data_IF_830179281849
#
_entry.id   IF_830179281849
#
_cell.length_a   1.000
_cell.length_b   1.000
_cell.length_c   1.000
_cell.angle_alpha   90.00
_cell.angle_beta   90.00
_cell.angle_gamma   90.00
#
_symmetry.space_group_name_H-M   'P 1'
#
loop_
_entity.id
_entity.type
_entity.pdbx_description
1 polymer ?
#
# COMPACT_ATOMS: atom_id res chain seq x y z
N UNK A 1 41.11 0.51 -3.90
CA UNK A 1 40.99 1.60 -3.70
C UNK A 1 39.00 1.41 -2.73
N UNK A 2 39.92 1.72 -1.76
CA UNK A 2 38.44 1.67 -0.54
C UNK A 2 37.96 3.26 -0.49
N UNK A 3 36.82 3.75 -0.68
CA UNK A 3 36.09 4.21 0.25
C UNK A 3 34.93 4.28 0.68
N UNK A 4 34.42 3.77 1.95
CA UNK A 4 33.58 4.04 2.76
C UNK A 4 33.29 4.96 3.68
N UNK A 5 31.83 5.46 4.25
CA UNK A 5 31.72 5.82 5.41
C UNK A 5 31.79 7.90 4.76
N UNK A 6 30.55 8.01 5.03
CA UNK A 6 29.57 9.24 6.04
C UNK A 6 28.86 10.34 5.88
N UNK A 7 27.80 10.10 6.41
CA UNK A 7 26.50 11.47 6.18
C UNK A 7 25.72 11.03 7.66
N UNK A 8 26.21 11.22 8.66
CA UNK A 8 25.67 11.32 9.82
C UNK A 8 26.18 12.37 10.85
N UNK A 9 26.05 13.25 11.43
CA UNK A 9 26.03 14.18 12.50
C UNK A 9 26.11 15.25 11.60
N UNK A 10 25.23 16.93 11.56
CA UNK A 10 25.04 17.96 11.81
C UNK A 10 23.55 18.70 12.09
N UNK A 11 23.42 18.10 13.39
CA UNK A 11 21.83 18.74 13.66
C UNK A 11 22.55 19.24 15.51
N UNK A 12 23.65 19.59 15.92
CA UNK A 12 23.66 20.00 16.88
C UNK A 12 25.09 20.47 17.32
N UNK A 13 24.86 21.86 17.23
CA UNK A 13 26.30 22.93 17.65
C UNK A 13 25.83 24.54 16.98
N UNK A 14 24.92 25.29 17.81
CA UNK A 14 24.69 26.70 18.29
C UNK A 14 24.30 26.85 19.17
N UNK A 15 25.05 26.93 20.04
CA UNK A 15 24.99 27.45 21.52
C UNK A 15 26.33 28.10 22.45
N UNK A 16 27.02 29.08 21.92
CA UNK A 16 28.07 29.90 22.55
C UNK A 16 27.33 29.99 23.80
N UNK A 17 28.00 29.43 24.80
CA UNK A 17 27.85 30.01 26.53
C UNK A 17 28.24 31.56 26.27
N UNK A 18 27.45 32.42 26.79
CA UNK A 18 27.56 33.86 27.26
C UNK A 18 26.84 33.85 28.84
N UNK A 19 27.82 33.33 29.72
CA UNK A 19 27.81 34.07 31.20
C UNK A 19 27.05 35.53 31.89
N UNK A 20 26.12 35.41 31.73
CA UNK A 20 25.89 36.99 32.32
C UNK A 20 24.87 36.68 33.77
N UNK A 21 25.95 37.21 34.54
CA UNK A 21 25.00 36.69 36.22
C UNK A 21 23.78 37.88 36.18
N UNK A 22 23.03 37.68 36.99
CA UNK A 22 21.63 38.44 37.13
C UNK A 22 20.19 37.70 37.30
N UNK A 23 19.65 38.05 38.28
CA UNK A 23 18.36 37.50 38.74
C UNK A 23 17.35 38.10 38.13
N UNK A 24 16.33 37.06 37.86
CA UNK A 24 15.22 37.19 37.34
C UNK A 24 14.65 35.97 37.07
N UNK A 25 13.40 35.25 37.66
CA UNK A 25 12.54 34.61 37.71
C UNK A 25 11.51 34.91 36.06
N UNK A 26 12.48 34.37 35.25
CA UNK A 26 11.50 34.50 34.00
C UNK A 26 11.07 32.43 33.97
N UNK A 27 9.51 32.05 34.69
CA UNK A 27 8.91 31.20 33.71
C UNK A 27 9.00 31.25 32.50
N UNK A 28 9.87 30.70 31.95
CA UNK A 28 9.71 30.33 30.64
C UNK A 28 8.38 29.48 30.35
N UNK A 29 7.24 30.20 30.12
CA UNK A 29 5.81 29.94 29.28
C UNK A 29 6.69 29.28 28.12
N UNK A 30 6.79 27.99 28.12
CA UNK A 30 6.87 27.20 26.87
C UNK A 30 5.43 27.50 26.10
N UNK A 31 4.67 27.93 25.95
CA UNK A 31 3.93 27.91 24.76
C UNK A 31 4.01 27.88 23.35
N UNK A 32 5.02 27.49 23.00
CA UNK A 32 5.30 27.05 21.85
C UNK A 32 3.71 26.06 20.93
N UNK A 33 3.61 26.66 20.30
CA UNK A 33 2.00 25.77 19.48
C UNK A 33 3.63 25.02 18.62
N UNK A 34 4.07 24.09 19.09
CA UNK A 34 4.81 23.26 18.02
C UNK A 34 3.64 22.81 17.36
N UNK A 35 4.07 23.18 16.05
CA UNK A 35 3.43 22.60 14.69
C UNK A 35 4.06 21.66 14.63
N UNK A 36 3.62 20.34 14.39
CA UNK A 36 3.75 19.03 14.33
C UNK A 36 3.41 18.96 12.94
N UNK A 37 4.31 18.48 12.62
CA UNK A 37 4.53 19.01 10.96
C UNK A 37 3.64 17.92 10.36
N UNK A 38 2.57 18.12 9.53
CA UNK A 38 1.68 17.11 8.24
C UNK A 38 2.26 16.31 7.99
N UNK A 39 2.28 14.98 7.71
CA UNK A 39 2.79 13.73 6.69
C UNK A 39 1.65 13.00 6.45
N UNK A 40 2.12 12.77 5.14
CA UNK A 40 1.47 11.94 3.88
C UNK A 40 1.22 10.43 4.94
N UNK A 41 0.17 9.61 4.12
CA UNK A 41 0.33 8.29 4.52
C UNK A 41 1.42 7.61 3.56
N UNK A 42 2.62 7.02 3.52
CA UNK A 42 3.56 6.39 2.38
C UNK A 42 3.84 5.00 2.93
N UNK A 43 3.65 4.06 1.78
CA UNK A 43 4.32 2.80 1.78
C UNK A 43 5.23 3.03 1.87
N UNK A 44 6.34 1.92 2.45
CA UNK A 44 7.27 1.89 2.19
C UNK A 44 8.23 0.81 0.65
N UNK A 45 9.02 2.05 0.13
CA UNK A 45 9.10 1.05 -1.17
C UNK A 45 9.94 0.16 -1.21
N UNK A 46 9.84 -1.31 -1.26
CA UNK A 46 10.55 -2.24 -2.00
C UNK A 46 11.04 -2.75 -3.06
N UNK A 47 12.28 -3.54 -3.46
CA UNK A 47 12.51 -3.46 -4.89
C UNK A 47 11.86 -4.89 -4.82
N UNK A 48 11.83 -5.30 -6.15
CA UNK A 48 10.82 -6.65 -6.68
C UNK A 48 11.76 -7.81 -6.35
N UNK A 49 12.74 -7.84 -6.23
CA UNK A 49 13.81 -9.17 -5.25
C UNK A 49 13.35 -9.22 -4.31
N UNK A 50 12.58 -8.61 -3.84
CA UNK A 50 12.01 -8.71 -1.83
C UNK A 50 10.88 -10.02 -1.95
N UNK A 51 10.52 -9.92 -3.46
CA UNK A 51 9.16 -11.03 -3.41
C UNK A 51 9.55 -12.32 -4.86
N UNK A 52 11.02 -12.48 -4.48
CA UNK A 52 11.23 -13.10 -5.62
C UNK A 52 11.44 -14.78 -5.74
N UNK A 53 10.64 -15.60 -6.15
CA UNK A 53 10.58 -16.27 -6.14
C UNK A 53 9.63 -16.83 -5.05
N UNK A 54 8.48 -16.21 -5.15
CA UNK A 54 7.21 -16.08 -4.39
C UNK A 54 7.76 -15.83 -2.43
N UNK A 55 6.57 -14.60 -2.11
CA UNK A 55 6.40 -14.83 -0.50
C UNK A 55 5.38 -15.10 -0.39
N UNK A 56 4.87 -15.82 0.61
CA UNK A 56 3.97 -15.92 1.56
C UNK A 56 3.72 -15.24 2.69
N UNK A 57 2.60 -15.00 2.93
CA UNK A 57 2.79 -13.38 4.46
C UNK A 57 3.16 -12.84 4.58
N UNK A 58 3.85 -12.05 3.40
CA UNK A 58 3.77 -10.86 3.08
C UNK A 58 3.56 -9.85 3.63
N UNK A 59 4.24 -8.58 4.34
CA UNK A 59 3.72 -7.64 4.69
C UNK A 59 4.77 -6.21 4.93
N UNK A 60 4.47 -5.28 4.71
CA UNK A 60 4.96 -3.91 4.64
C UNK A 60 4.33 -3.04 5.84
N UNK A 61 5.00 -2.52 6.51
CA UNK A 61 4.56 -1.24 7.56
C UNK A 61 3.93 0.09 7.02
N UNK A 62 3.43 0.51 7.02
CA UNK A 62 3.45 1.64 6.25
C UNK A 62 3.71 2.75 7.41
N UNK A 63 3.83 4.23 7.00
CA UNK A 63 4.29 5.12 7.91
C UNK A 63 4.03 6.56 7.93
N UNK A 64 3.47 7.42 8.76
CA UNK A 64 3.13 8.92 8.48
C UNK A 64 4.55 9.66 9.32
N UNK A 65 4.90 10.21 7.93
CA UNK A 65 6.25 11.15 8.51
C UNK A 65 7.13 9.86 9.18
N UNK A 66 8.03 10.01 10.34
CA UNK A 66 8.89 9.56 11.15
C UNK A 66 8.38 7.68 11.90
N UNK A 67 6.64 8.16 12.03
CA UNK A 67 6.06 6.94 12.33
C UNK A 67 5.51 6.03 11.75
N UNK A 68 5.68 4.69 12.38
CA UNK A 68 5.36 3.63 11.47
C UNK A 68 3.87 3.50 12.34
N UNK A 69 2.65 3.10 11.28
CA UNK A 69 1.90 2.74 11.59
C UNK A 69 1.13 1.42 12.56
N UNK A 70 1.07 1.26 13.62
CA UNK A 70 0.53 0.29 14.09
C UNK A 70 -0.19 -0.93 13.55
N UNK A 71 0.87 -2.34 13.16
CA UNK A 71 0.16 -4.02 12.90
C UNK A 71 -0.39 -4.40 14.06
N UNK A 72 0.20 -4.57 15.40
CA UNK A 72 0.39 -5.38 16.49
C UNK A 72 -1.23 -5.19 17.39
N UNK A 73 -2.05 -4.77 17.10
CA UNK A 73 -3.21 -3.83 17.23
C UNK A 73 -3.26 -2.89 18.29
N UNK A 74 -2.27 -2.32 18.25
CA UNK A 74 -2.54 -1.08 19.10
C UNK A 74 -2.93 0.21 17.73
N UNK A 75 -3.56 1.53 18.10
CA UNK A 75 -3.66 2.49 17.62
C UNK A 75 -3.38 3.91 17.61
N UNK A 76 -2.13 4.08 16.50
CA UNK A 76 -2.30 5.31 16.04
C UNK A 76 -2.88 6.66 16.74
N UNK A 77 -2.91 7.62 17.32
CA UNK A 77 -3.25 8.73 17.50
C UNK A 77 -3.13 9.69 16.27
N UNK A 78 -4.01 10.30 15.31
CA UNK A 78 -3.63 11.43 14.36
C UNK A 78 -4.49 12.36 14.48
N UNK A 79 -3.81 13.45 14.15
CA UNK A 79 -5.21 14.43 13.81
C UNK A 79 -5.07 14.94 12.14
N UNK A 80 -5.97 15.19 11.53
CA UNK A 80 -6.05 15.47 10.07
C UNK A 80 -5.35 16.78 10.23
N UNK A 81 -4.68 17.25 9.62
CA UNK A 81 -3.91 18.26 9.43
C UNK A 81 -4.34 18.83 7.67
N UNK A 82 -4.79 18.41 6.96
CA UNK A 82 -5.07 19.32 5.72
C UNK A 82 -5.88 17.56 4.54
N UNK A 83 -6.49 17.95 3.67
CA UNK A 83 -6.48 17.43 2.44
C UNK A 83 -5.99 18.07 1.47
N UNK A 84 -5.06 17.26 0.37
CA UNK A 84 -4.65 17.25 -0.64
C UNK A 84 -5.70 17.33 -1.59
N UNK A 85 -5.43 17.62 -2.90
CA UNK A 85 -5.95 16.92 -3.90
C UNK A 85 -4.80 15.50 -4.75
N UNK A 86 -5.94 14.61 -5.05
CA UNK A 86 -5.32 13.40 -5.34
C UNK A 86 -4.82 14.07 -7.05
N UNK A 87 -3.30 13.86 -7.21
CA UNK A 87 -2.41 14.65 -8.37
C UNK A 87 -2.65 13.32 -9.40
N UNK A 88 -2.97 13.22 -10.47
CA UNK A 88 -2.94 12.06 -11.48
C UNK A 88 -1.55 11.62 -11.53
N UNK A 89 -1.70 9.99 -11.52
CA UNK A 89 -0.13 9.51 -12.16
C UNK A 89 0.50 10.31 -13.05
N UNK A 90 1.94 10.57 -13.10
CA UNK A 90 2.08 10.57 -14.66
C UNK A 90 2.69 9.74 -15.37
N UNK A 91 3.01 9.73 -16.76
CA UNK A 91 2.91 8.60 -17.43
C UNK A 91 4.04 8.18 -17.67
N UNK A 92 4.12 7.13 -18.49
CA UNK A 92 5.90 6.28 -18.04
C UNK A 92 6.87 7.41 -19.10
N UNK A 93 7.77 7.43 -18.72
CA UNK A 93 8.96 7.69 -19.45
C UNK A 93 10.03 7.10 -20.30
N UNK A 94 10.87 7.88 -21.62
CA UNK A 94 11.83 7.04 -22.39
C UNK A 94 12.99 6.55 -20.86
N UNK A 95 12.88 5.35 -21.48
CA UNK A 95 13.50 3.65 -20.62
C UNK A 95 13.06 3.83 -19.28
N UNK A 96 11.85 4.12 -18.80
CA UNK A 96 11.37 3.71 -17.69
C UNK A 96 10.79 2.27 -17.37
N UNK A 97 11.52 1.54 -16.38
CA UNK A 97 11.36 0.16 -16.64
C UNK A 97 10.21 -0.51 -16.01
N UNK A 98 9.08 -0.68 -16.52
CA UNK A 98 7.69 -1.25 -15.95
C UNK A 98 6.78 -2.26 -15.87
N UNK A 99 6.28 -2.91 -14.96
CA UNK A 99 6.22 -4.32 -14.07
C UNK A 99 4.42 -3.71 -14.62
N UNK A 100 4.23 -5.32 -14.97
CA UNK A 100 2.86 -5.76 -15.20
C UNK A 100 3.15 -6.65 -14.63
N UNK A 101 1.10 -6.36 -13.46
CA UNK A 101 1.29 -7.17 -12.43
C UNK A 101 -0.24 -7.67 -12.84
N UNK A 102 -0.49 -9.08 -12.48
CA UNK A 102 -2.09 -9.68 -11.51
C UNK A 102 -2.23 -9.55 -10.25
N UNK A 103 -3.45 -8.83 -9.71
CA UNK A 103 -3.69 -9.34 -8.88
C UNK A 103 -5.06 -9.63 -8.45
N UNK A 104 -5.19 -10.80 -7.70
CA UNK A 104 -6.31 -11.87 -7.55
C UNK A 104 -7.51 -11.85 -6.33
N UNK A 105 -8.20 -11.11 -6.63
CA UNK A 105 -9.29 -10.68 -5.75
C UNK A 105 -10.14 -11.84 -5.04
N UNK A 106 -10.13 -12.71 -5.41
CA UNK A 106 -11.52 -13.81 -5.90
C UNK A 106 -11.69 -14.66 -7.42
N UNK A 107 -12.70 -15.80 -7.47
CA UNK A 107 -12.36 -16.62 -8.54
C UNK A 107 -13.28 -15.70 -9.49
N UNK A 108 -14.07 -14.74 -9.53
CA UNK A 108 -14.62 -13.87 -10.23
C UNK A 108 -14.19 -12.86 -10.69
N UNK A 109 -12.68 -12.48 -10.24
CA UNK A 109 -11.90 -10.52 -10.32
C UNK A 109 -10.78 -10.89 -10.06
N UNK A 110 -9.61 -10.38 -11.22
CA UNK A 110 -8.34 -10.18 -11.36
C UNK A 110 -8.26 -9.05 -11.72
N UNK A 111 -7.38 -8.05 -11.55
CA UNK A 111 -7.04 -6.72 -11.61
C UNK A 111 -5.47 -6.73 -12.40
N UNK A 112 -5.58 -6.45 -13.69
CA UNK A 112 -4.60 -5.88 -14.56
C UNK A 112 -4.19 -4.64 -14.01
N UNK A 113 -2.79 -4.30 -13.69
CA UNK A 113 -2.24 -3.35 -12.94
C UNK A 113 -0.80 -3.21 -13.65
N UNK A 114 -0.10 -1.53 -13.53
CA UNK A 114 1.29 -1.80 -14.31
C UNK A 114 1.43 -0.52 -13.02
N UNK A 115 2.76 -0.43 -12.82
CA UNK A 115 3.69 0.51 -12.78
C UNK A 115 5.45 0.96 -12.98
N UNK A 116 6.10 1.71 -12.58
CA UNK A 116 7.46 1.86 -12.69
C UNK A 116 7.95 0.69 -11.59
N UNK A 117 9.39 0.20 -11.76
CA UNK A 117 10.16 -0.74 -10.88
C UNK A 117 9.86 -0.39 -9.85
N UNK A 118 10.53 0.50 -9.68
CA UNK A 118 10.04 0.91 -7.83
C UNK A 118 9.45 1.22 -7.34
N UNK A 119 8.37 1.08 -8.06
CA UNK A 119 6.97 1.48 -6.88
C UNK A 119 5.76 -0.17 -6.83
N UNK A 120 6.93 -0.77 -7.52
CA UNK A 120 5.32 -2.38 -8.02
C UNK A 120 5.03 -3.12 -6.88
N UNK A 121 5.73 -2.89 -5.58
CA UNK A 121 5.87 -4.15 -4.71
C UNK A 121 4.58 -3.00 -4.19
N UNK A 122 5.23 -1.78 -3.66
CA UNK A 122 4.44 -1.11 -2.61
C UNK A 122 2.85 -0.79 -3.51
N UNK A 123 2.80 -0.62 -4.49
CA UNK A 123 1.59 -0.51 -5.28
C UNK A 123 0.89 -1.77 -5.52
N UNK A 124 1.58 -2.78 -5.27
CA UNK A 124 0.57 -4.05 -5.38
C UNK A 124 0.13 -4.35 -4.63
N UNK A 125 0.80 -3.99 -2.88
CA UNK A 125 0.30 -4.49 -1.79
C UNK A 125 -0.95 -3.53 -1.22
N UNK A 126 -0.81 -2.08 -1.40
CA UNK A 126 -1.37 -0.93 -1.11
C UNK A 126 -2.72 -1.27 -1.78
N UNK A 127 -3.03 -2.35 -2.97
CA UNK A 127 -4.21 -2.55 -3.33
C UNK A 127 -5.19 -3.48 -2.28
N UNK A 128 -4.32 -4.38 -1.02
CA UNK A 128 -4.93 -5.43 -0.32
C UNK A 128 -5.52 -6.84 -1.31
N UNK A 129 -4.70 -7.01 -2.66
CA UNK A 129 -5.03 -8.07 -3.30
C UNK A 129 -4.95 -9.67 -1.87
N UNK A 130 -5.30 -10.69 -2.38
CA UNK A 130 -5.12 -12.02 -2.43
C UNK A 130 -3.79 -12.39 -2.31
N UNK A 131 -3.51 -12.81 -3.60
CA UNK A 131 -2.64 -13.02 -4.69
C UNK A 131 -2.16 -11.59 -5.40
N UNK A 132 -0.81 -11.49 -5.86
CA UNK A 132 0.09 -10.65 -6.62
C UNK A 132 0.62 -11.45 -7.17
N UNK A 133 0.74 -11.16 -8.42
CA UNK A 133 1.79 -11.97 -9.44
C UNK A 133 2.15 -10.79 -10.40
N UNK A 134 3.48 -10.56 -10.12
CA UNK A 134 4.29 -9.75 -11.34
C UNK A 134 3.79 -10.65 -12.98
N UNK A 135 3.40 -10.31 -13.61
CA UNK A 135 3.52 -10.81 -14.85
C UNK A 135 4.41 -10.92 -15.43
N UNK A 136 5.01 -10.01 -16.16
CA UNK A 136 6.02 -8.87 -16.61
C UNK A 136 6.82 -8.08 -16.44
N UNK A 137 8.09 -7.56 -16.89
CA UNK A 137 8.88 -6.25 -16.73
C UNK A 137 9.80 -5.93 -17.93
N UNK A 138 9.39 -5.40 -18.08
CA UNK A 138 9.78 -4.64 -19.54
C UNK A 138 10.52 -3.36 -19.22
N UNK A 139 11.39 -2.63 -20.33
CA UNK A 139 11.41 -1.54 -20.82
C UNK A 139 10.87 -1.78 -21.86
N UNK A 140 10.00 -0.39 -22.38
CA UNK A 140 9.57 -0.23 -23.23
C UNK A 140 10.36 0.40 -24.11
N UNK A 141 10.02 0.02 -25.79
CA UNK A 141 10.86 0.69 -26.65
C UNK A 141 10.12 2.10 -27.28
N UNK A 142 9.13 2.63 -26.64
CA UNK A 142 8.31 3.79 -26.90
C UNK A 142 8.02 4.08 -25.57
N UNK A 143 7.61 5.59 -25.80
CA UNK A 143 6.78 6.23 -24.67
C UNK A 143 5.16 5.41 -24.43
N UNK A 144 4.91 4.67 -23.31
CA UNK A 144 3.40 4.18 -22.96
C UNK A 144 2.98 5.26 -22.32
N UNK A 145 1.56 5.66 -22.62
CA UNK A 145 0.79 5.62 -21.72
C UNK A 145 0.31 4.67 -20.31
N UNK A 146 0.31 5.22 -18.93
CA UNK A 146 0.31 4.67 -18.03
C UNK A 146 -0.94 3.08 -17.62
N UNK A 147 -1.79 3.55 -18.47
CA UNK A 147 -2.75 2.65 -18.25
C UNK A 147 -3.28 1.80 -20.29
N UNK A 148 -2.21 2.27 -21.33
CA UNK A 148 -2.58 1.54 -22.29
C UNK A 148 -1.86 -0.09 -22.34
N UNK A 149 -1.04 -0.42 -21.63
CA UNK A 149 -0.96 -1.62 -21.40
C UNK A 149 -1.94 -2.70 -20.92
N UNK A 150 -2.31 -2.17 -19.88
CA UNK A 150 -3.63 -2.46 -18.85
C UNK A 150 -5.02 -2.46 -19.75
N UNK A 151 -5.11 -1.63 -20.96
CA UNK A 151 -6.25 -1.57 -21.82
C UNK A 151 -5.86 -2.88 -23.13
N UNK A 152 -4.62 -2.65 -23.42
CA UNK A 152 -4.47 -3.72 -24.70
C UNK A 152 -4.69 -5.10 -24.06
N UNK A 153 -4.11 -5.41 -22.57
CA UNK A 153 -4.17 -6.98 -22.63
C UNK A 153 -5.53 -7.08 -22.28
N UNK A 154 -6.62 -6.17 -21.67
CA UNK A 154 -8.19 -6.38 -21.21
C UNK A 154 -8.64 -6.43 -22.68
N UNK A 155 -8.53 -6.05 -23.90
CA UNK A 155 -9.22 -5.83 -25.43
C UNK A 155 -8.83 -7.22 -25.75
N UNK A 156 -7.64 -7.81 -25.86
CA UNK A 156 -6.94 -8.70 -26.24
C UNK A 156 -7.67 -9.88 -25.54
N UNK A 157 -7.31 -10.08 -24.54
CA UNK A 157 -7.82 -11.08 -23.52
C UNK A 157 -9.66 -11.34 -23.33
N UNK A 158 -10.14 -10.61 -23.43
CA UNK A 158 -11.88 -10.57 -23.32
C UNK A 158 -12.41 -11.27 -21.88
N UNK A 159 -11.30 -11.64 -21.28
CA UNK A 159 -11.94 -12.28 -20.30
C UNK A 159 -12.62 -11.41 -19.06
N UNK A 160 -13.81 -12.07 -19.01
CA UNK A 160 -14.77 -11.40 -17.89
C UNK A 160 -14.28 -11.24 -16.82
N UNK A 161 -13.12 -11.78 -16.38
CA UNK A 161 -13.00 -11.89 -14.84
C UNK A 161 -11.79 -10.60 -14.64
N UNK A 162 -11.16 -10.72 -15.80
CA UNK A 162 -10.19 -9.47 -15.87
C UNK A 162 -10.65 -8.13 -15.84
N UNK A 163 -10.19 -7.47 -14.77
CA UNK A 163 -10.60 -5.50 -15.22
C UNK A 163 -9.53 -5.05 -14.94
N UNK A 164 -10.19 -3.49 -14.79
CA UNK A 164 -9.13 -2.61 -14.58
C UNK A 164 -8.75 -2.08 -13.30
N UNK A 165 -10.03 -1.75 -13.25
CA UNK A 165 -10.44 -0.95 -11.46
C UNK A 165 -9.83 -2.46 -10.51
N UNK A 166 -9.55 -2.05 -9.29
CA UNK A 166 -10.00 -2.83 -8.13
C UNK A 166 -11.29 -2.68 -7.80
N UNK A 167 -11.55 -3.99 -7.36
CA UNK A 167 -13.46 -3.99 -6.96
C UNK A 167 -13.50 -3.06 -5.68
N UNK A 168 -14.52 -2.91 -5.45
CA UNK A 168 -15.16 -1.90 -4.09
C UNK A 168 -14.79 -2.45 -3.07
N UNK A 169 -14.48 -1.48 -2.23
CA UNK A 169 -13.85 -1.60 -0.85
C UNK A 169 -14.68 -2.91 -0.13
N UNK A 170 -16.25 -2.73 -0.29
CA UNK A 170 -17.10 -3.52 0.58
C UNK A 170 -16.93 -5.56 0.19
N UNK A 171 -16.65 -5.19 -1.05
CA UNK A 171 -16.12 -6.51 -1.88
C UNK A 171 -14.32 -7.02 -1.07
N UNK A 172 -13.99 -6.18 -1.37
CA UNK A 172 -12.33 -6.45 -0.75
C UNK A 172 -12.12 -7.01 0.31
N UNK A 173 -13.69 -6.00 1.77
CA UNK A 173 -13.24 -6.41 3.02
C UNK A 173 -14.39 -8.22 3.22
N UNK A 174 -15.31 -8.15 2.68
CA UNK A 174 -15.71 -9.26 2.38
C UNK A 174 -15.30 -10.60 2.51
N UNK A 175 -14.04 -10.39 1.12
CA UNK A 175 -13.67 -11.29 0.42
C UNK A 175 -12.36 -11.97 1.52
N UNK A 176 -12.06 -10.38 2.10
CA UNK A 176 -10.64 -10.97 3.12
C UNK A 176 -11.25 -11.36 4.57
N UNK A 177 -12.57 -11.19 4.50
CA UNK A 177 -13.46 -11.91 6.04
C UNK A 177 -13.64 -13.34 6.00
N UNK A 178 -13.86 -13.50 4.75
CA UNK A 178 -13.81 -14.51 4.15
C UNK A 178 -12.64 -15.48 4.28
N UNK A 179 -11.87 -15.10 4.20
CA UNK A 179 -10.01 -16.16 4.23
C UNK A 179 -9.86 -16.20 5.77
N UNK A 180 -9.86 -14.80 6.42
CA UNK A 180 -9.24 -14.88 7.72
C UNK A 180 -10.48 -15.44 8.71
N UNK A 181 -11.64 -15.98 8.54
CA UNK A 181 -12.55 -17.00 9.07
C UNK A 181 -11.95 -18.49 8.56
N UNK A 182 -11.32 -18.42 7.61
CA UNK A 182 -10.23 -19.71 7.46
C UNK A 182 -11.58 -20.85 7.07
N UNK A 183 -12.11 -20.71 6.60
CA UNK A 183 -13.33 -21.49 6.06
C UNK A 183 -14.10 -21.38 4.94
N UNK A 184 -13.70 -22.27 3.75
CA UNK A 184 -14.22 -21.71 2.48
C UNK A 184 -12.83 -22.03 1.40
N UNK A 185 -13.58 -22.18 0.23
CA UNK A 185 -13.02 -22.59 -0.80
C UNK A 185 -11.64 -21.68 -1.27
N UNK A 186 -11.84 -20.16 -1.06
CA UNK A 186 -10.42 -18.99 -1.35
C UNK A 186 -9.45 -19.74 -0.60
N UNK A 187 -10.02 -19.91 0.78
CA UNK A 187 -8.73 -20.22 1.55
C UNK A 187 -8.58 -21.18 1.71
N UNK A 188 -8.70 -22.13 1.28
CA UNK A 188 -8.17 -23.66 0.97
C UNK A 188 -7.15 -23.33 -0.29
N UNK A 189 -7.57 -22.30 -1.57
CA UNK A 189 -6.87 -22.02 -2.36
C UNK A 189 -5.59 -21.44 -2.05
N UNK A 190 -5.25 -20.45 -1.30
CA UNK A 190 -4.41 -19.93 -0.73
C UNK A 190 -3.67 -20.90 0.03
N UNK A 191 -3.95 -21.64 0.93
CA UNK A 191 -2.86 -22.44 2.07
C UNK A 191 -2.72 -23.48 0.75
N UNK A 192 -3.10 -24.11 -0.33
CA UNK A 192 -2.47 -24.86 -0.98
C UNK A 192 -1.74 -24.09 -2.10
N UNK A 193 -1.36 -22.93 -2.00
CA UNK A 193 -0.69 -21.75 -2.91
C UNK A 193 0.63 -21.64 -1.71
N UNK A 194 0.56 -21.89 -0.51
CA UNK A 194 1.55 -21.59 0.39
C UNK A 194 2.30 -22.74 0.17
N UNK A 195 1.37 -24.14 0.27
CA UNK A 195 1.77 -25.33 0.34
C UNK A 195 3.24 -26.22 -0.71
N UNK A 196 2.17 -25.46 -1.93
CA UNK A 196 2.57 -25.47 -3.52
C UNK A 196 3.52 -24.82 -3.98
N UNK A 197 3.73 -23.79 -3.67
CA UNK A 197 4.46 -22.51 -3.71
C UNK A 197 3.96 -22.06 -4.88
N UNK A 198 2.68 -22.17 -5.84
CA UNK A 198 2.22 -22.68 -7.23
C UNK A 198 1.35 -21.51 -7.21
N UNK A 199 1.43 -20.08 -7.18
CA UNK A 199 -0.24 -19.70 -7.84
C UNK A 199 -0.47 -19.81 -8.94
N UNK A 200 0.07 -19.78 -9.95
CA UNK A 200 -0.74 -20.17 -10.98
C UNK A 200 -1.98 -20.91 -11.59
N UNK A 201 -0.82 -22.21 -11.15
CA UNK A 201 -1.65 -23.50 -11.20
C UNK A 201 -2.82 -23.91 -10.21
N UNK A 202 -2.37 -23.52 -9.06
CA UNK A 202 -3.75 -23.31 -8.05
C UNK A 202 -4.64 -22.00 -8.11
N UNK A 203 -4.43 -21.42 -8.87
CA UNK A 203 -5.81 -20.22 -9.19
C UNK A 203 -6.00 -20.69 -10.99
N UNK A 204 -5.64 -21.68 -11.44
CA UNK A 204 -5.78 -21.72 -12.55
C UNK A 204 -5.66 -20.62 -14.11
N UNK A 205 -4.58 -19.71 -13.36
CA UNK A 205 -4.70 -18.65 -14.18
C UNK A 205 -3.32 -18.60 -15.06
N UNK A 206 -2.56 -19.65 -15.51
CA UNK A 206 -1.78 -19.82 -15.84
C UNK A 206 -1.83 -19.20 -17.13
N UNK A 207 -2.73 -19.46 -17.96
CA UNK A 207 -2.74 -19.03 -19.67
C UNK A 207 -3.35 -17.45 -19.35
N UNK A 208 -4.04 -16.97 -18.54
CA UNK A 208 -4.18 -15.49 -18.97
C UNK A 208 -3.25 -14.59 -18.38
N UNK A 209 -2.27 -15.20 -17.74
CA UNK A 209 -0.99 -14.75 -17.24
C UNK A 209 0.16 -15.03 -18.36
N UNK A 210 0.09 -15.82 -19.15
CA UNK A 210 0.79 -16.46 -20.56
C UNK A 210 0.35 -15.37 -21.51
N UNK A 211 -0.42 -15.23 -21.67
CA UNK A 211 -1.78 -14.23 -22.65
C UNK A 211 -1.11 -12.74 -22.35
N UNK A 212 -0.99 -12.35 -21.26
CA UNK A 212 -0.88 -10.80 -20.59
C UNK A 212 0.68 -10.53 -20.84
N UNK A 213 1.86 -11.71 -20.49
CA UNK A 213 3.07 -11.78 -20.72
C UNK A 213 3.53 -11.50 -22.42
N UNK A 214 2.57 -12.09 -23.13
CA UNK A 214 3.07 -12.41 -24.67
C UNK A 214 2.75 -10.90 -25.04
N UNK A 215 1.57 -10.13 -24.55
CA UNK A 215 1.13 -8.63 -24.98
C UNK A 215 2.04 -7.86 -24.51
N UNK A 216 2.72 -7.93 -22.93
CA UNK A 216 3.63 -7.52 -22.92
C UNK A 216 5.07 -7.43 -23.85
N UNK A 217 5.55 -8.54 -24.15
CA UNK A 217 6.45 -8.30 -25.19
C UNK A 217 6.60 -7.98 -26.77
N UNK A 218 5.16 -7.68 -26.90
CA UNK A 218 5.45 -6.80 -27.90
C UNK A 218 5.70 -5.40 -27.72
N UNK A 219 5.93 -4.61 -26.85
CA UNK A 219 6.23 -3.55 -26.35
C UNK A 219 8.02 -3.33 -25.66
N UNK A 220 8.24 -4.88 -25.13
CA UNK A 220 10.12 -4.34 -24.82
C UNK A 220 10.06 -6.00 -24.65
N UNK A 221 11.23 -6.13 -24.66
CA UNK A 221 11.86 -7.31 -23.79
C UNK A 221 12.24 -7.60 -22.53
N UNK A 222 10.99 -9.00 -22.15
CA UNK A 222 11.26 -8.84 -20.41
C UNK A 222 12.85 -9.07 -19.95
N UNK A 223 12.90 -8.00 -19.00
CA UNK A 223 14.17 -8.41 -18.03
C UNK A 223 14.08 -9.30 -16.72
N UNK A 224 12.98 -10.26 -16.39
CA UNK A 224 12.76 -11.28 -15.72
C UNK A 224 12.12 -12.14 -16.29
N UNK A 225 12.37 -13.19 -15.65
CA UNK A 225 11.53 -14.71 -16.49
C UNK A 225 10.00 -14.40 -15.97
N UNK A 226 9.31 -14.99 -16.52
CA UNK A 226 7.97 -14.82 -16.26
C UNK A 226 7.02 -15.59 -15.12
N UNK A 227 6.47 -14.74 -14.29
CA UNK A 227 5.91 -15.23 -12.95
C UNK A 227 6.92 -15.25 -11.74
N UNK A 228 8.38 -14.83 -12.05
CA UNK A 228 9.19 -15.36 -11.15
C UNK A 228 9.07 -14.60 -9.53
N UNK A 229 8.09 -13.26 -9.73
CA UNK A 229 7.82 -12.70 -8.56
C UNK A 229 6.44 -12.38 -8.10
N UNK A 230 5.88 -13.10 -6.52
CA UNK A 230 4.65 -12.77 -6.80
C UNK A 230 4.64 -13.35 -4.88
N UNK A 231 3.48 -12.18 -4.38
CA UNK A 231 3.34 -12.76 -2.54
C UNK A 231 2.11 -13.00 -2.48
N UNK A 232 1.25 -13.63 -1.29
CA UNK A 232 0.22 -13.67 -0.32
C UNK A 232 0.39 -12.20 0.65
N UNK A 233 -0.40 -11.76 0.72
CA UNK A 233 -0.11 -10.57 2.26
C UNK A 233 -0.64 -11.32 3.32
N UNK A 234 -0.20 -11.19 4.38
CA UNK A 234 -0.05 -11.63 6.08
C UNK A 234 -1.99 -11.41 6.32
N UNK A 235 -2.24 -12.47 7.17
CA UNK A 235 -3.68 -12.20 7.36
C UNK A 235 -3.90 -11.26 8.26
N UNK A 236 -4.83 -10.88 8.65
CA UNK A 236 -4.96 -9.74 9.71
C UNK A 236 -5.43 -11.08 10.64
N UNK A 237 -5.15 -10.76 12.25
CA UNK A 237 -5.54 -11.65 13.15
C UNK A 237 -6.92 -11.64 13.71
N UNK A 238 -7.61 -10.24 13.45
CA UNK A 238 -9.03 -10.12 13.53
C UNK A 238 -9.73 -9.76 11.92
N UNK A 239 -11.13 -9.94 12.00
CA UNK A 239 -12.12 -9.39 11.41
C UNK A 239 -12.14 -8.14 10.99
N UNK A 240 -11.78 -7.90 9.57
CA UNK A 240 -11.64 -6.47 9.40
C UNK A 240 -13.30 -5.93 9.48
N UNK A 241 -13.48 -4.42 10.37
CA UNK A 241 -14.89 -3.47 10.34
C UNK A 241 -15.16 -3.41 8.60
N UNK A 242 -16.58 -3.01 8.88
CA UNK A 242 -17.24 -2.92 7.63
C UNK A 242 -16.54 -1.70 6.86
N UNK A 243 -16.19 -1.52 6.05
CA UNK A 243 -15.51 -0.15 4.62
C UNK A 243 -15.82 1.03 5.74
N UNK A 244 -15.42 2.40 5.62
CA UNK A 244 -15.65 3.58 5.90
C UNK A 244 -16.92 3.93 4.64
N UNK A 245 -18.27 4.66 5.73
CA UNK A 245 -19.42 4.83 4.37
C UNK A 245 -18.86 6.40 3.81
N UNK A 246 -19.00 6.61 2.15
CA UNK A 246 -19.03 8.22 1.85
C UNK A 246 -19.37 9.11 2.68
N UNK A 247 -20.23 9.09 3.37
CA UNK A 247 -20.90 10.19 4.04
C UNK A 247 -19.99 10.68 5.18
N UNK A 248 -19.29 9.64 5.85
CA UNK A 248 -18.40 9.95 7.28
C UNK A 248 -16.97 10.09 6.49
N UNK A 249 -16.33 11.24 6.37
CA UNK A 249 -14.95 11.01 5.97
C UNK A 249 -14.13 12.35 6.97
N UNK A 250 -13.07 11.73 7.32
CA UNK A 250 -12.58 12.54 8.34
C UNK A 250 -12.03 14.15 7.97
N UNK A 251 -12.70 14.90 8.98
CA UNK A 251 -11.95 16.34 8.53
C UNK A 251 -11.04 16.89 8.96
N UNK A 252 -10.62 18.21 8.09
CA UNK A 252 -9.80 19.21 9.33
C UNK A 252 -9.76 19.12 10.11
N UNK A 253 -8.90 19.24 11.17
CA UNK A 253 -8.55 18.97 12.70
C UNK A 253 -9.60 18.16 13.77
N UNK A 254 -10.20 16.93 13.02
CA UNK A 254 -10.38 15.80 13.45
C UNK A 254 -9.39 14.75 14.00
N UNK A 255 -9.57 14.76 15.20
CA UNK A 255 -8.70 13.48 15.95
C UNK A 255 -9.26 12.35 15.40
N UNK A 256 -8.45 10.93 14.69
CA UNK A 256 -8.83 10.03 14.57
C UNK A 256 -7.88 8.53 14.98
N UNK A 257 -8.56 7.57 15.10
CA UNK A 257 -6.97 6.23 15.46
C UNK A 257 -7.20 5.60 14.27
N UNK A 258 -5.83 5.43 13.79
CA UNK A 258 -5.41 4.40 12.70
C UNK A 258 -4.79 3.51 13.06
N UNK A 259 -4.93 2.78 12.45
CA UNK A 259 -4.53 0.96 12.82
C UNK A 259 -4.28 0.38 11.00
N UNK A 260 -3.12 -0.08 11.39
CA UNK A 260 -2.91 -0.79 9.74
C UNK A 260 -2.82 -2.69 9.82
N UNK A 261 -3.01 -3.15 8.90
CA UNK A 261 -3.41 -5.03 8.85
C UNK A 261 -2.45 -5.05 7.84
N UNK A 262 -2.11 -6.05 8.41
CA UNK A 262 -0.50 -7.24 7.84
C UNK A 262 -1.05 -7.23 5.92
N UNK A 263 -2.37 -7.37 5.74
CA UNK A 263 -2.73 -7.12 4.20
C UNK A 263 -2.71 -5.92 3.47
N UNK A 264 -2.64 -5.21 3.98
CA UNK A 264 -2.58 -3.83 3.29
C UNK A 264 -3.41 -2.85 3.39
N UNK A 265 -4.51 -2.64 4.44
CA UNK A 265 -5.93 -2.29 4.74
C UNK A 265 -5.82 -1.43 5.98
N UNK A 266 -6.51 -0.78 5.89
CA UNK A 266 -6.71 0.29 7.58
C UNK A 266 -7.74 0.29 8.09
N UNK A 267 -7.57 0.27 9.39
CA UNK A 267 -9.03 0.52 10.54
C UNK A 267 -8.77 2.05 10.75
N UNK A 268 -9.32 2.73 10.71
CA UNK A 268 -9.92 4.04 11.15
C UNK A 268 -10.96 3.92 12.25
N UNK A 269 -10.69 4.77 13.32
CA UNK A 269 -11.37 4.66 13.99
C UNK A 269 -12.23 6.64 14.63
N UNK A 270 -13.28 6.97 14.30
CA UNK A 270 -13.76 8.72 14.31
C UNK A 270 -14.82 8.49 15.63
N UNK A 271 -14.89 9.75 15.95
CA UNK A 271 -16.10 9.73 16.84
C UNK A 271 -17.12 9.91 16.32
N UNK A 272 -17.49 9.80 15.02
CA UNK A 272 -18.87 9.54 14.42
C UNK A 272 -19.18 8.02 14.53
N UNK A 273 -19.97 7.68 15.17
CA UNK A 273 -21.24 6.40 15.13
C UNK A 273 -21.67 6.01 14.13
N UNK A 274 -21.61 5.02 13.16
CA UNK A 274 -23.16 4.80 12.26
C UNK A 274 -24.80 4.47 13.04
N UNK A 275 -25.18 4.06 12.39
CA UNK A 275 -26.58 3.25 12.78
C UNK A 275 -26.28 2.14 12.86
N UNK A 276 -24.98 1.14 12.40
CA UNK A 276 -25.02 0.08 12.57
C UNK A 276 -23.69 -0.08 14.03
N UNK A 277 -23.78 0.49 14.98
CA UNK A 277 -23.58 0.58 16.19
C UNK A 277 -21.63 0.45 16.26
N UNK A 278 -21.24 0.52 15.64
CA UNK A 278 -19.56 0.70 15.02
C UNK A 278 -19.08 2.38 15.23
N UNK A 279 -17.42 2.64 15.58
CA UNK A 279 -16.71 3.72 15.26
C UNK A 279 -15.70 3.47 14.77
N UNK A 280 -15.06 2.45 14.45
CA UNK A 280 -13.88 1.96 13.39
C UNK A 280 -14.28 1.30 11.98
N UNK A 281 -14.15 1.53 10.62
CA UNK A 281 -14.04 1.07 9.80
C UNK A 281 -13.08 1.14 8.86
N UNK A 282 -13.07 0.23 7.74
CA UNK A 282 -11.87 -0.32 7.18
C UNK A 282 -11.61 1.23 5.88
N UNK A 283 -10.46 1.63 5.66
CA UNK A 283 -10.34 2.05 4.64
C UNK A 283 -8.74 1.66 3.98
N UNK A 284 -8.71 1.79 2.53
CA UNK A 284 -7.84 1.43 1.54
C UNK A 284 -6.67 2.52 1.26
N UNK A 285 -5.60 2.06 1.17
CA UNK A 285 -4.17 3.29 1.35
C UNK A 285 -4.98 4.52 0.42
N UNK A 286 -5.48 4.55 -0.71
CA UNK A 286 -5.85 5.95 -2.05
C UNK A 286 -6.93 6.18 -0.72
N UNK A 287 -7.68 5.74 -0.28
CA UNK A 287 -9.06 6.72 0.67
C UNK A 287 -7.98 7.76 1.54
N UNK A 288 -6.83 7.09 2.13
CA UNK A 288 -5.91 7.95 3.51
C UNK A 288 -5.09 8.82 2.60
N UNK A 289 -4.38 8.25 1.53
CA UNK A 289 -3.02 8.81 1.21
C UNK A 289 -3.50 10.53 0.61
N UNK A 290 -5.00 10.89 0.43
CA UNK A 290 -5.36 12.10 0.33
C UNK A 290 -5.44 13.30 1.50
N UNK A 291 -5.12 12.34 2.60
CA UNK A 291 -4.97 13.33 4.15
C UNK A 291 -3.66 13.20 4.21
N UNK A 292 -2.96 14.74 4.90
CA UNK A 292 -2.00 14.81 5.77
C UNK A 292 -2.63 14.71 7.23
N UNK A 293 -1.59 14.05 7.98
CA UNK A 293 -1.86 13.57 9.44
C UNK A 293 -0.58 14.52 10.51
N UNK A 294 -1.30 14.62 11.77
CA UNK A 294 0.14 15.70 12.37
C UNK A 294 -0.55 14.43 13.78
N UNK A 295 0.53 13.62 13.69
CA UNK A 295 0.94 12.78 14.85
C UNK A 295 0.84 12.78 16.12
N UNK A 296 -0.02 12.27 16.73
CA UNK A 296 -0.40 12.90 18.67
C UNK A 296 0.75 12.07 19.02
N UNK A 297 1.40 12.81 19.43
CA UNK A 297 2.53 11.85 20.46
C UNK A 297 2.32 11.96 21.98
N UNK A 298 2.30 10.57 22.49
CA UNK A 298 1.38 10.97 23.91
C UNK A 298 2.31 11.76 24.95
N UNK A 299 1.34 12.93 25.27
CA UNK A 299 2.08 13.20 26.60
C UNK A 299 2.22 12.41 28.02
#
# INVERSE_FOLDING_TARGET
>A
MKHEASYTRRLFEGGVLSQDRGGGSTHANYSAHQQVPAFTLDMPRKPLYSIQGGHVSFSMVPFVGPFSVPSDGSWMRVKVARIFKDEPPDDFEENDIVCLYMLYYGDDYMKVGTSRLESAVSRMFSQAPLVAIVVAVIQPDTVLPLEYLERAIIDKLKSPILKRSKPELSRIVSTWNSVISGHGQLYMKLETIKEKMDPLAVLEVEEICKDAWGVAREYGDPLYGFAEHWFIPEYPREPLPPPLPKRVQPREGEEILLKFNPNGLFCVSTRQRTVEGGSAFTCDFNSLSRYGFEVALRE
#
